data_IF_769474775027
#
_entry.id   IF_769474775027
#
_cell.length_a   1.000
_cell.length_b   1.000
_cell.length_c   1.000
_cell.angle_alpha   90.00
_cell.angle_beta   90.00
_cell.angle_gamma   90.00
#
_symmetry.space_group_name_H-M   'P 1'
#
loop_
_entity.id
_entity.type
_entity.pdbx_description
1 polymer ?
#
# COMPACT_ATOMS: atom_id res chain seq x y z
N UNK A 1 -17.45 -11.36 -1.12
CA UNK A 1 -17.07 -10.99 0.15
C UNK A 1 -16.27 -10.04 0.20
N UNK A 2 -15.83 -9.20 -0.05
CA UNK A 2 -15.50 -7.67 -0.22
C UNK A 2 -16.77 -6.40 -0.39
N UNK A 3 -18.00 -6.85 -0.98
CA UNK A 3 -18.53 -5.99 -1.60
C UNK A 3 -19.94 -6.49 -0.07
N UNK A 4 -19.70 -7.20 0.66
CA UNK A 4 -20.83 -7.89 1.79
C UNK A 4 -19.70 -7.08 2.64
N UNK A 5 -18.44 -6.92 2.83
CA UNK A 5 -17.94 -5.98 4.18
C UNK A 5 -18.23 -4.76 3.61
N UNK A 6 -18.21 -3.99 2.46
CA UNK A 6 -18.27 -2.83 2.03
C UNK A 6 -20.03 -2.50 2.49
N UNK A 7 -20.73 -3.23 1.67
CA UNK A 7 -22.08 -2.45 2.41
C UNK A 7 -22.42 -2.52 4.13
N UNK A 8 -21.74 -3.28 4.82
CA UNK A 8 -21.96 -3.70 6.14
C UNK A 8 -21.40 -2.79 6.90
N UNK A 9 -19.88 -2.72 6.26
CA UNK A 9 -19.21 -1.88 7.12
C UNK A 9 -19.70 -0.25 7.82
N UNK A 10 -20.63 0.27 7.51
CA UNK A 10 -21.08 1.70 7.85
C UNK A 10 -22.25 1.75 8.60
N UNK A 11 -22.81 0.42 8.87
CA UNK A 11 -24.10 0.44 9.83
C UNK A 11 -23.76 0.30 11.00
N UNK A 12 -23.97 1.00 12.15
CA UNK A 12 -23.52 1.38 13.56
C UNK A 12 -23.88 0.50 14.47
N UNK A 13 -24.43 -0.35 14.34
CA UNK A 13 -25.43 -1.18 15.47
C UNK A 13 -25.00 -2.79 14.87
N UNK A 14 -24.08 -3.32 15.16
CA UNK A 14 -23.58 -4.58 14.74
C UNK A 14 -24.01 -5.57 16.09
N UNK A 15 -24.56 -6.46 15.63
CA UNK A 15 -24.31 -7.95 16.56
C UNK A 15 -22.88 -8.48 16.85
N UNK A 16 -22.95 -9.09 17.77
CA UNK A 16 -21.18 -9.42 18.05
C UNK A 16 -20.70 -10.21 16.93
N UNK A 17 -21.75 -11.37 15.98
CA UNK A 17 -21.76 -12.12 15.16
C UNK A 17 -21.62 -11.52 13.93
N UNK A 18 -22.40 -10.72 13.87
CA UNK A 18 -21.74 -9.74 12.48
C UNK A 18 -20.52 -8.90 12.42
N UNK A 19 -19.86 -8.79 13.44
CA UNK A 19 -18.79 -8.09 14.04
C UNK A 19 -17.47 -9.80 13.49
N UNK A 20 -17.82 -10.87 13.94
CA UNK A 20 -16.84 -11.66 13.95
C UNK A 20 -17.18 -11.79 12.27
N UNK A 21 -17.94 -11.86 11.67
CA UNK A 21 -17.90 -12.20 10.12
C UNK A 21 -17.15 -10.76 9.05
N UNK A 22 -17.70 -10.04 10.03
CA UNK A 22 -16.63 -8.80 9.16
C UNK A 22 -15.23 -8.54 8.98
N UNK A 23 -14.75 -9.23 10.51
CA UNK A 23 -13.49 -9.36 10.82
C UNK A 23 -12.96 -10.60 9.92
N UNK A 24 -13.36 -11.62 10.13
CA UNK A 24 -13.23 -12.75 9.55
C UNK A 24 -12.88 -12.15 7.90
N UNK A 25 -13.90 -12.13 7.29
CA UNK A 25 -13.60 -11.44 5.89
C UNK A 25 -12.66 -10.61 6.15
N UNK A 26 -12.25 -9.81 6.65
CA UNK A 26 -11.31 -8.62 6.63
C UNK A 26 -9.72 -9.25 6.52
N UNK A 27 -9.52 -10.73 7.86
CA UNK A 27 -8.71 -11.09 7.98
C UNK A 27 -8.03 -12.20 6.82
N UNK A 28 -9.31 -12.62 6.01
CA UNK A 28 -9.19 -13.10 4.86
C UNK A 28 -8.77 -12.61 3.36
N UNK A 29 -9.12 -11.16 3.62
CA UNK A 29 -8.71 -10.31 2.66
C UNK A 29 -7.10 -10.35 2.43
N UNK A 30 -6.79 -9.44 3.71
CA UNK A 30 -5.54 -9.29 4.08
C UNK A 30 -4.34 -10.70 4.17
N UNK A 31 -4.81 -12.15 4.83
CA UNK A 31 -3.90 -12.72 4.31
C UNK A 31 -3.88 -13.02 3.35
N UNK A 32 -4.31 -12.24 2.04
CA UNK A 32 -3.94 -12.67 0.47
C UNK A 32 -2.96 -12.08 0.33
N UNK A 33 -2.28 -11.41 1.15
CA UNK A 33 -0.77 -10.33 0.94
C UNK A 33 0.67 -10.99 0.89
N UNK A 34 0.16 -12.57 2.18
CA UNK A 34 1.36 -13.38 2.22
C UNK A 34 1.23 -14.31 0.89
N UNK A 35 0.92 -13.64 -0.35
CA UNK A 35 1.29 -14.71 -1.79
C UNK A 35 2.40 -14.26 -2.25
N UNK A 36 3.38 -15.41 -2.66
CA UNK A 36 4.21 -15.46 -3.10
C UNK A 36 4.75 -14.22 -4.24
N UNK A 37 3.83 -13.96 -5.60
CA UNK A 37 4.00 -13.39 -6.01
C UNK A 37 3.67 -11.35 -5.82
N UNK A 38 4.44 -10.85 -6.72
CA UNK A 38 4.34 -9.58 -7.00
C UNK A 38 2.74 -8.76 -7.36
N UNK A 39 2.27 -9.53 -8.11
CA UNK A 39 1.02 -9.72 -8.71
C UNK A 39 0.08 -9.95 -8.09
N UNK A 40 0.16 -10.82 -7.36
CA UNK A 40 -1.30 -11.37 -6.14
C UNK A 40 -0.91 -10.29 -4.80
N UNK A 41 0.01 -10.08 -4.82
CA UNK A 41 0.55 -8.70 -3.33
C UNK A 41 -0.11 -7.69 -4.00
N UNK A 42 0.23 -7.15 -4.97
CA UNK A 42 -0.77 -5.78 -5.85
C UNK A 42 -2.13 -6.18 -5.61
N UNK A 43 -2.70 -7.27 -6.24
CA UNK A 43 -4.27 -7.81 -5.94
C UNK A 43 -4.72 -7.56 -4.48
N UNK A 44 -4.15 -8.17 -3.26
CA UNK A 44 -4.15 -8.25 -2.07
C UNK A 44 -4.35 -6.56 -1.83
N UNK A 45 -3.70 -5.76 -2.22
CA UNK A 45 -3.42 -4.44 -1.95
C UNK A 45 -4.50 -3.24 -2.53
N UNK A 46 -5.26 -4.14 -3.92
CA UNK A 46 -6.26 -3.06 -4.28
C UNK A 46 -7.51 -3.39 -3.86
N UNK A 47 -7.52 -5.33 -3.46
CA UNK A 47 -8.60 -5.39 -2.53
C UNK A 47 -8.92 -4.81 -1.65
N UNK A 48 -7.76 -4.46 -0.58
CA UNK A 48 -8.08 -3.51 0.62
C UNK A 48 -8.43 -2.45 0.62
N UNK A 49 -7.47 -1.48 -0.43
CA UNK A 49 -8.23 -0.05 -0.74
C UNK A 49 -9.54 -0.13 -1.55
N UNK A 50 -9.80 -0.99 -1.96
CA UNK A 50 -11.64 -0.64 -2.51
C UNK A 50 -12.72 -1.67 -2.00
N UNK A 51 -12.32 -2.36 -0.91
CA UNK A 51 -13.48 -2.99 -0.13
C UNK A 51 -13.33 -2.64 1.68
N UNK A 52 -11.75 -2.40 1.85
CA UNK A 52 -12.08 -2.05 3.13
C UNK A 52 -11.72 -0.76 3.74
N UNK A 53 -11.08 -0.06 2.44
CA UNK A 53 -11.21 1.77 2.94
C UNK A 53 -11.80 2.40 2.16
N UNK A 54 -12.98 3.21 1.78
CA UNK A 54 -13.89 4.05 1.57
C UNK A 54 -12.72 4.99 0.78
N UNK A 55 -13.13 5.18 -0.70
CA UNK A 55 -12.24 6.57 -1.06
C UNK A 55 -12.79 7.69 -0.87
N UNK A 56 -13.97 7.75 -1.24
CA UNK A 56 -14.92 8.86 -1.19
C UNK A 56 -14.81 9.43 0.29
N UNK A 57 -14.26 8.86 1.55
CA UNK A 57 -14.17 10.08 2.92
C UNK A 57 -12.86 10.63 2.96
N UNK A 58 -13.29 11.95 3.62
CA UNK A 58 -12.30 12.83 4.11
C UNK A 58 -10.79 12.28 4.51
N UNK A 59 -9.80 12.72 5.06
CA UNK A 59 -8.46 12.08 5.24
C UNK A 59 -8.31 11.85 6.67
N UNK A 60 -9.11 12.22 7.77
CA UNK A 60 -9.88 12.44 9.30
C UNK A 60 -10.15 10.90 9.07
N UNK A 61 -11.28 11.06 8.64
CA UNK A 61 -12.37 9.26 8.20
C UNK A 61 -11.35 8.13 7.88
N UNK A 62 -10.54 8.46 6.95
CA UNK A 62 -9.96 7.10 6.40
C UNK A 62 -9.05 6.75 7.34
N UNK A 63 -8.45 7.59 8.68
CA UNK A 63 -7.73 7.33 9.53
C UNK A 63 -8.47 7.05 10.20
N UNK A 64 -9.26 7.30 10.81
CA UNK A 64 -10.57 6.22 11.64
C UNK A 64 -10.63 4.86 10.98
N UNK A 65 -11.65 4.84 9.97
CA UNK A 65 -11.85 3.74 9.36
C UNK A 65 -10.06 2.60 9.45
N UNK A 66 -9.21 3.30 9.11
CA UNK A 66 -7.74 2.13 9.07
C UNK A 66 -7.59 1.72 10.01
N UNK A 67 -7.52 2.46 11.45
CA UNK A 67 -7.68 2.57 12.94
C UNK A 67 -8.43 1.19 13.70
N UNK A 68 -9.90 1.22 13.10
CA UNK A 68 -10.78 0.55 13.52
C UNK A 68 -10.11 -0.99 12.52
N UNK A 69 -9.85 -0.82 11.54
CA UNK A 69 -9.95 -1.63 10.75
C UNK A 69 -8.56 -3.16 11.71
N UNK A 70 -7.17 -2.10 11.65
CA UNK A 70 -5.97 -2.36 12.23
C UNK A 70 -6.59 -3.04 13.96
N UNK A 71 -7.14 -2.45 14.57
CA UNK A 71 -7.52 -2.86 15.87
C UNK A 71 -8.73 -4.48 16.13
N UNK A 72 -9.27 -4.39 15.02
CA UNK A 72 -9.97 -5.75 14.56
C UNK A 72 -9.67 -7.10 13.88
N UNK A 73 -8.59 -6.49 13.45
CA UNK A 73 -8.06 -7.94 13.08
C UNK A 73 -7.10 -8.89 13.39
N UNK A 74 -6.48 -10.14 13.18
CA UNK A 74 -5.47 -10.75 14.09
C UNK A 74 -4.27 -10.13 13.64
N UNK A 75 -3.13 -10.62 14.47
CA UNK A 75 -1.78 -10.16 14.51
C UNK A 75 -0.96 -10.85 12.95
N UNK A 76 -1.14 -11.84 12.20
CA UNK A 76 -0.75 -11.85 11.08
C UNK A 76 -1.06 -10.82 10.19
N UNK A 77 -2.58 -10.33 10.33
CA UNK A 77 -2.97 -9.53 9.75
C UNK A 77 -2.64 -8.27 9.78
N UNK A 78 -2.43 -7.75 11.10
CA UNK A 78 -1.64 -6.50 11.57
C UNK A 78 -0.48 -6.66 10.79
N UNK A 79 0.40 -7.68 10.87
CA UNK A 79 1.58 -7.85 10.24
C UNK A 79 1.73 -7.34 8.17
N UNK A 80 0.84 -8.20 7.95
CA UNK A 80 0.50 -7.72 6.57
C UNK A 80 0.41 -6.60 6.14
N UNK A 81 -0.44 -5.88 6.84
CA UNK A 81 -0.55 -4.57 7.01
C UNK A 81 0.36 -3.59 7.09
N UNK A 82 1.42 -3.95 8.04
CA UNK A 82 2.75 -2.99 8.30
C UNK A 82 3.86 -3.65 7.32
N UNK A 83 3.39 -3.98 6.18
CA UNK A 83 4.73 -4.72 5.47
C UNK A 83 4.02 -3.89 3.90
N UNK A 84 3.39 -4.55 3.55
CA UNK A 84 2.10 -3.51 2.69
C UNK A 84 2.42 -1.73 3.26
N UNK A 85 2.51 -1.40 3.63
CA UNK A 85 2.38 0.35 4.13
C UNK A 85 4.03 0.17 4.08
N UNK A 86 5.28 -0.56 4.52
CA UNK A 86 6.82 -0.35 4.73
C UNK A 86 7.14 -0.47 2.74
N UNK A 87 6.31 -1.29 2.38
CA UNK A 87 6.86 -1.40 0.55
C UNK A 87 6.20 -0.02 0.01
N UNK A 88 4.75 -0.03 0.06
CA UNK A 88 4.69 1.75 -0.65
C UNK A 88 5.34 2.39 -0.23
N UNK A 89 5.94 2.72 1.31
CA UNK A 89 6.82 4.04 1.43
C UNK A 89 7.71 3.97 0.70
N UNK A 90 8.47 2.55 0.72
CA UNK A 90 9.79 2.49 0.17
C UNK A 90 10.12 2.43 -1.11
N UNK A 91 9.29 2.05 -1.66
CA UNK A 91 8.77 2.49 -3.63
C UNK A 91 8.35 4.01 -3.65
N UNK A 92 7.74 4.50 -2.63
CA UNK A 92 7.21 6.03 -3.26
C UNK A 92 8.68 7.00 -2.76
N UNK A 93 9.37 6.57 -1.81
CA UNK A 93 11.10 7.25 -1.41
C UNK A 93 11.92 6.77 -2.58
N UNK A 94 11.67 5.45 -3.39
CA UNK A 94 12.94 5.06 -4.39
C UNK A 94 12.16 6.27 -5.64
N UNK A 95 10.88 5.82 -6.02
CA UNK A 95 10.39 7.02 -6.94
C UNK A 95 10.61 8.83 -6.81
N UNK A 96 10.17 9.26 -5.46
CA UNK A 96 10.92 10.61 -5.53
C UNK A 96 12.51 11.05 -5.51
N UNK A 97 13.67 10.28 -5.48
CA UNK A 97 15.06 10.10 -5.94
C UNK A 97 15.47 9.73 -7.55
N UNK A 98 14.28 8.86 -7.60
CA UNK A 98 14.29 8.42 -8.93
C UNK A 98 13.99 9.75 -10.31
N UNK A 99 13.06 10.65 -9.75
CA UNK A 99 12.59 11.99 -10.07
C UNK A 99 13.50 13.04 -9.73
N UNK A 100 14.50 13.28 -8.88
CA UNK A 100 15.18 14.37 -8.67
C UNK A 100 16.67 14.15 -9.49
N UNK A 101 16.51 13.01 -9.69
CA UNK A 101 17.88 12.47 -10.61
C UNK A 101 17.19 12.90 -12.05
N UNK A 102 15.92 11.93 -12.72
CA UNK A 102 15.87 12.80 -13.60
C UNK A 102 15.82 14.34 -14.43
N UNK A 103 15.69 15.67 -12.68
CA UNK A 103 15.06 16.69 -12.96
C UNK A 103 16.44 17.44 -13.03
N UNK A 104 17.85 16.91 -12.18
CA UNK A 104 19.22 16.99 -12.37
C UNK A 104 19.64 16.77 -13.79
N UNK A 105 19.33 15.70 -14.67
CA UNK A 105 19.70 15.60 -15.59
C UNK A 105 19.63 16.56 -16.79
N UNK A 106 18.29 17.22 -16.62
CA UNK A 106 17.79 18.01 -17.51
C UNK A 106 18.27 19.74 -17.04
N UNK A 107 19.19 19.65 -16.17
CA UNK A 107 20.27 20.83 -15.98
C UNK A 107 21.21 20.91 -16.74
N UNK A 108 21.37 22.50 -17.36
CA UNK A 108 22.51 22.60 -18.26
C UNK A 108 24.01 22.75 -17.67
N UNK A 109 23.74 23.04 -16.66
CA UNK A 109 24.96 23.31 -15.91
C UNK A 109 25.75 22.74 -15.15
N UNK A 110 25.25 21.44 -15.48
CA UNK A 110 25.77 19.97 -14.65
C UNK A 110 27.40 19.64 -15.15
N UNK A 111 28.21 19.41 -14.83
CA UNK A 111 29.47 19.10 -15.01
C UNK A 111 29.31 17.59 -15.75
N UNK A 112 29.63 17.17 -16.63
CA UNK A 112 29.76 15.87 -17.56
C UNK A 112 30.24 14.28 -16.75
N UNK A 113 31.02 14.90 -15.71
CA UNK A 113 31.34 13.85 -14.98
C UNK A 113 30.51 14.12 -13.90
N UNK A 114 29.92 14.45 -13.35
CA UNK A 114 28.10 14.45 -12.61
C UNK A 114 27.30 14.00 -13.03
N UNK A 115 26.99 14.45 -14.51
CA UNK A 115 25.97 13.31 -16.00
C UNK A 115 25.96 12.43 -15.51
N UNK A 116 27.59 11.66 -15.39
CA UNK A 116 27.77 10.19 -15.56
C UNK A 116 27.45 9.56 -14.42
N UNK A 117 27.84 10.11 -13.67
CA UNK A 117 27.31 9.88 -12.13
C UNK A 117 26.05 9.58 -11.86
N UNK A 118 24.95 10.46 -12.48
CA UNK A 118 23.62 10.50 -12.01
C UNK A 118 23.30 9.47 -12.94
N UNK A 119 23.70 9.36 -14.12
CA UNK A 119 23.23 7.93 -15.72
C UNK A 119 23.46 6.24 -14.52
N UNK A 120 24.34 5.97 -14.18
CA UNK A 120 24.60 4.77 -13.04
C UNK A 120 23.62 4.84 -11.80
N UNK A 121 23.80 5.82 -11.31
CA UNK A 121 22.43 6.16 -10.05
C UNK A 121 21.02 5.67 -10.80
N UNK A 122 20.53 6.66 -11.95
CA UNK A 122 19.72 5.62 -12.76
C UNK A 122 19.63 4.48 -13.08
N UNK A 123 20.03 4.02 -13.59
CA UNK A 123 20.23 3.01 -13.78
C UNK A 123 20.20 2.01 -13.07
N UNK A 124 20.97 1.61 -11.60
CA UNK A 124 21.20 1.43 -10.43
C UNK A 124 19.66 1.03 -9.88
N UNK A 125 19.08 2.57 -9.66
CA UNK A 125 17.71 2.59 -9.23
C UNK A 125 16.48 2.05 -9.85
N UNK A 126 16.61 2.52 -10.98
CA UNK A 126 15.44 1.45 -12.01
C UNK A 126 15.33 0.04 -12.40
N UNK A 127 16.51 -0.50 -12.00
CA UNK A 127 17.05 -2.15 -11.80
C UNK A 127 16.23 -2.51 -10.58
N UNK A 128 16.35 -1.77 -9.24
CA UNK A 128 15.56 -2.21 -8.17
C UNK A 128 14.51 -1.82 -8.51
N UNK A 129 13.62 -0.39 -8.83
CA UNK A 129 12.97 -0.35 -8.85
C UNK A 129 12.00 -1.47 -9.93
N UNK A 130 12.23 -2.29 -10.75
CA UNK A 130 11.98 -3.55 -11.61
C UNK A 130 11.73 -4.89 -10.89
N UNK A 131 12.73 -5.08 -9.77
CA UNK A 131 12.67 -5.85 -8.93
C UNK A 131 11.65 -5.99 -8.01
N UNK A 132 11.10 -4.41 -7.16
CA UNK A 132 9.85 -4.30 -6.67
C UNK A 132 9.16 -4.94 -6.89
#
# INVERSE_FOLDING_TARGET
LGHVYKKECHSTNWSNDTQKQLTWVANGIIHLYYQKTTQDKLLAERLLTFYLMPWDVNTDDKVRVLLTLYSNVDENAQRAIREMMHSKFLFRRQLVKLIDFCLQMTDPNIPNDEKQLIELKLVSLIHVIALL
#
